data_IF_149691982757
#
_entry.id   IF_149691982757
#
_cell.length_a   1.000
_cell.length_b   1.000
_cell.length_c   1.000
_cell.angle_alpha   90.00
_cell.angle_beta   90.00
_cell.angle_gamma   90.00
#
_symmetry.space_group_name_H-M   'P 1'
#
loop_
_entity.id
_entity.type
_entity.pdbx_description
1 polymer ?
#
# COMPACT_ATOMS: atom_id res chain seq x y z
N UNK A 1 3.38 -19.14 28.62
CA UNK A 1 2.94 -19.48 27.33
C UNK A 1 1.85 -18.96 26.57
N UNK A 2 1.89 -17.49 26.41
CA UNK A 2 1.44 -16.61 25.75
C UNK A 2 1.37 -16.95 24.10
N UNK A 3 -0.18 -17.64 24.00
CA UNK A 3 -0.91 -17.77 22.93
C UNK A 3 -0.95 -16.24 22.64
N UNK A 4 -0.43 -16.07 21.51
CA UNK A 4 -0.81 -14.82 20.76
C UNK A 4 -1.66 -15.35 19.88
N UNK A 5 -2.79 -14.87 20.13
CA UNK A 5 -4.01 -15.01 18.91
C UNK A 5 -3.46 -15.32 17.07
N UNK A 6 -3.70 -15.99 16.63
CA UNK A 6 -3.71 -15.85 15.15
C UNK A 6 -4.21 -15.00 14.73
N UNK A 7 -3.97 -13.90 14.80
CA UNK A 7 -4.36 -12.82 14.30
C UNK A 7 -3.84 -12.24 12.76
N UNK A 8 -4.40 -13.11 11.82
CA UNK A 8 -3.67 -13.43 10.37
C UNK A 8 -4.59 -11.94 9.23
N UNK A 9 -5.33 -11.66 9.75
CA UNK A 9 -6.06 -9.90 8.96
C UNK A 9 -6.51 -8.93 10.79
N UNK A 10 -6.02 -7.55 9.84
CA UNK A 10 -6.07 -6.82 10.98
C UNK A 10 -6.34 -5.43 10.10
N UNK A 11 -7.70 -5.17 10.29
CA UNK A 11 -8.10 -3.26 9.62
C UNK A 11 -8.38 -2.91 10.55
N UNK A 12 -7.53 -1.83 10.34
CA UNK A 12 -7.90 0.01 11.50
C UNK A 12 -8.12 0.95 10.40
N UNK A 13 -8.81 2.09 11.00
CA UNK A 13 -8.72 3.28 10.74
C UNK A 13 -8.13 4.47 11.64
N UNK A 14 -7.18 5.32 10.72
CA UNK A 14 -6.00 6.15 11.67
C UNK A 14 -6.96 7.56 11.50
N UNK A 15 -6.93 7.97 12.45
CA UNK A 15 -7.26 9.77 13.02
C UNK A 15 -6.16 10.16 12.66
N UNK A 16 -5.61 11.29 11.71
CA UNK A 16 -4.13 11.22 11.73
C UNK A 16 -3.90 12.70 12.88
N UNK A 17 -5.07 12.78 13.43
CA UNK A 17 -4.65 13.94 14.41
C UNK A 17 -3.57 13.17 15.31
N UNK A 18 -3.94 12.09 16.34
CA UNK A 18 -3.40 11.42 17.68
C UNK A 18 -2.54 10.41 17.15
N UNK A 19 -2.21 9.84 16.79
CA UNK A 19 -1.48 8.64 16.58
C UNK A 19 0.11 8.42 16.15
N UNK A 20 0.55 8.31 17.19
CA UNK A 20 2.41 7.81 16.93
C UNK A 20 2.20 6.73 16.04
N UNK A 21 2.69 6.63 14.56
CA UNK A 21 3.12 5.28 13.40
C UNK A 21 3.89 4.85 13.41
N UNK A 22 4.50 4.91 14.66
CA UNK A 22 6.29 4.58 15.18
C UNK A 22 5.62 3.37 15.97
N UNK A 23 4.69 3.59 17.19
CA UNK A 23 4.28 2.45 17.92
C UNK A 23 3.26 1.54 16.81
N UNK A 24 2.37 1.59 16.03
CA UNK A 24 1.93 1.04 15.13
C UNK A 24 2.81 0.04 14.13
N UNK A 25 3.31 0.69 13.98
CA UNK A 25 4.70 -0.29 13.02
C UNK A 25 5.40 -0.86 13.90
N UNK A 26 6.08 -0.52 14.75
CA UNK A 26 6.35 -1.36 15.73
C UNK A 26 5.76 -2.73 16.21
N UNK A 27 4.86 -2.56 16.35
CA UNK A 27 3.28 -3.48 16.86
C UNK A 27 3.14 -4.57 15.84
N UNK A 28 2.86 -4.04 14.60
CA UNK A 28 3.15 -4.74 13.58
C UNK A 28 4.19 -5.44 13.17
N UNK A 29 5.21 -5.13 13.48
CA UNK A 29 6.15 -6.08 13.47
C UNK A 29 6.66 -6.83 13.99
N UNK A 30 5.68 -7.41 15.34
CA UNK A 30 5.46 -8.09 16.17
C UNK A 30 4.70 -9.39 15.23
N UNK A 31 3.87 -9.13 14.76
CA UNK A 31 2.60 -9.71 14.28
C UNK A 31 3.54 -11.17 13.27
N UNK A 32 4.08 -11.62 13.65
CA UNK A 32 4.59 -12.41 12.96
C UNK A 32 3.74 -13.60 11.96
N UNK A 33 2.28 -13.28 12.38
CA UNK A 33 1.28 -14.28 11.60
C UNK A 33 0.30 -13.31 10.65
N UNK A 34 0.68 -12.03 10.49
CA UNK A 34 -0.30 -11.02 9.77
C UNK A 34 -0.30 -11.66 8.33
N UNK A 35 -1.18 -11.86 7.88
CA UNK A 35 -0.97 -11.83 6.49
C UNK A 35 -1.72 -10.82 5.56
N UNK A 36 -2.77 -10.12 5.99
CA UNK A 36 -3.58 -9.01 5.23
C UNK A 36 -3.57 -8.28 6.19
N UNK A 37 -3.48 -6.77 5.85
CA UNK A 37 -3.57 -5.82 6.87
C UNK A 37 -4.10 -4.46 5.76
N UNK A 38 -5.30 -3.95 6.09
CA UNK A 38 -5.98 -2.75 5.43
C UNK A 38 -5.75 -1.64 6.42
N UNK A 39 -5.26 -0.88 6.34
CA UNK A 39 -5.36 0.73 7.02
C UNK A 39 -5.74 1.45 5.98
N UNK A 40 -7.26 2.39 6.69
CA UNK A 40 -7.75 3.56 6.56
C UNK A 40 -7.15 4.58 6.96
N UNK A 41 -6.99 5.56 6.19
CA UNK A 41 -6.43 6.80 7.19
C UNK A 41 -7.56 7.50 6.32
N UNK A 42 -8.18 8.56 7.61
CA UNK A 42 -9.34 9.39 7.66
C UNK A 42 -9.05 10.90 7.60
N UNK A 43 -7.78 11.44 7.12
CA UNK A 43 -7.63 12.76 6.83
C UNK A 43 -6.52 13.00 6.41
N UNK A 44 -6.41 14.44 5.58
CA UNK A 44 -5.43 14.98 4.79
C UNK A 44 -4.67 15.81 6.11
N UNK A 45 -3.34 14.50 5.93
CA UNK A 45 -2.33 15.98 7.01
C UNK A 45 -1.19 15.66 6.07
N UNK A 46 -0.69 17.04 5.38
CA UNK A 46 0.52 17.44 5.06
C UNK A 46 1.85 16.99 6.51
N UNK A 47 2.09 16.24 6.41
CA UNK A 47 3.62 16.10 7.54
C UNK A 47 3.39 14.85 8.32
N UNK A 48 2.65 13.50 7.37
CA UNK A 48 3.36 12.53 8.18
C UNK A 48 4.51 11.60 7.69
N UNK A 49 5.23 11.36 8.48
CA UNK A 49 6.41 10.52 8.41
C UNK A 49 6.07 9.10 8.02
N UNK A 50 5.48 8.31 7.25
CA UNK A 50 5.32 7.30 7.54
C UNK A 50 6.46 6.22 6.45
N UNK A 51 7.70 6.91 6.93
CA UNK A 51 8.99 6.76 6.70
C UNK A 51 9.41 4.75 6.86
N UNK A 52 8.90 4.52 7.97
CA UNK A 52 9.14 3.62 9.29
C UNK A 52 8.17 2.28 8.13
N UNK A 53 6.74 2.63 7.74
CA UNK A 53 6.22 1.66 7.59
C UNK A 53 6.77 0.27 6.66
N UNK A 54 7.21 0.72 5.56
CA UNK A 54 7.57 -0.48 4.67
C UNK A 54 8.26 -1.17 4.73
N UNK A 55 9.29 -0.63 5.60
CA UNK A 55 10.76 -1.33 6.72
C UNK A 55 10.20 -2.56 7.57
N UNK A 56 9.44 -2.16 8.56
CA UNK A 56 8.55 -2.92 9.22
C UNK A 56 7.36 -3.72 9.22
N UNK A 57 6.90 -3.66 8.20
CA UNK A 57 5.89 -4.85 8.03
C UNK A 57 6.50 -6.34 8.01
N UNK A 58 5.82 -7.02 8.94
CA UNK A 58 6.17 -8.42 8.96
C UNK A 58 5.98 -9.30 7.72
N UNK A 59 7.21 -10.37 7.70
CA UNK A 59 7.71 -10.89 6.60
C UNK A 59 6.42 -12.22 6.28
N UNK A 60 5.46 -12.36 6.88
CA UNK A 60 4.29 -13.36 6.67
C UNK A 60 3.43 -12.23 5.81
N UNK A 61 3.12 -10.90 5.72
CA UNK A 61 2.06 -10.34 5.18
C UNK A 61 2.26 -10.93 3.56
N UNK A 62 0.82 -10.68 3.32
CA UNK A 62 0.42 -10.96 1.68
C UNK A 62 -0.50 -9.95 1.01
N UNK A 63 -1.16 -9.64 1.63
CA UNK A 63 -2.06 -8.70 0.85
C UNK A 63 -1.75 -7.34 1.92
N UNK A 64 -1.64 -6.09 1.47
CA UNK A 64 -1.49 -4.76 1.71
C UNK A 64 -2.52 -3.40 0.85
N UNK A 65 -3.51 -3.23 1.80
CA UNK A 65 -4.51 -1.79 1.63
C UNK A 65 -4.58 -1.00 2.17
N UNK A 66 -4.09 0.14 1.51
CA UNK A 66 -3.71 1.53 2.10
C UNK A 66 -4.52 2.60 1.25
N UNK A 67 -5.86 3.08 1.63
CA UNK A 67 -6.73 4.02 1.21
C UNK A 67 -8.11 4.58 1.61
N UNK A 68 -8.36 5.72 1.79
CA UNK A 68 -10.14 6.13 1.76
C UNK A 68 -9.94 7.39 1.84
N UNK A 69 -9.05 8.41 2.30
CA UNK A 69 -8.40 9.50 1.88
C UNK A 69 -7.26 10.07 1.66
N UNK A 70 -7.13 11.02 0.91
CA UNK A 70 -5.85 11.54 0.51
C UNK A 70 -4.67 11.00 0.98
N UNK A 71 -3.92 9.74 0.16
CA UNK A 71 -2.37 9.90 0.22
C UNK A 71 -1.76 10.91 -0.22
N UNK A 72 -1.16 11.52 0.41
CA UNK A 72 0.46 12.40 0.19
C UNK A 72 1.08 11.41 -0.52
N UNK A 73 1.64 11.95 -1.95
CA UNK A 73 2.08 11.11 -2.94
C UNK A 73 3.86 10.61 -2.02
N UNK A 74 4.03 11.50 -1.46
CA UNK A 74 5.50 11.58 -0.64
C UNK A 74 5.55 9.96 0.41
N UNK A 75 4.13 10.15 1.02
CA UNK A 75 3.61 8.75 1.77
C UNK A 75 3.76 7.29 1.04
N UNK A 76 3.01 7.03 -0.28
CA UNK A 76 3.02 6.11 -1.01
C UNK A 76 4.51 5.88 -2.04
N UNK A 77 5.32 7.17 -1.95
CA UNK A 77 6.76 6.90 -2.29
C UNK A 77 7.17 6.15 -1.23
N UNK A 78 7.36 6.69 -0.47
CA UNK A 78 8.36 5.76 0.62
C UNK A 78 7.85 4.84 1.13
N UNK A 79 6.44 4.18 0.93
CA UNK A 79 6.25 2.86 0.80
C UNK A 79 6.82 1.66 -0.08
N UNK A 80 6.37 2.14 -1.12
CA UNK A 80 6.71 1.34 -2.37
C UNK A 80 8.68 1.42 -2.46
N UNK A 81 9.29 2.64 -1.53
CA UNK A 81 10.65 2.57 -2.10
C UNK A 81 11.34 1.47 -0.53
N UNK A 82 10.83 1.46 0.23
CA UNK A 82 11.09 0.85 1.61
C UNK A 82 10.60 -0.44 1.84
N UNK A 83 9.40 -1.11 0.92
CA UNK A 83 8.81 -2.10 1.02
C UNK A 83 9.35 -3.22 0.85
N UNK A 84 9.82 -3.91 1.20
CA UNK A 84 10.75 -5.38 1.46
C UNK A 84 9.82 -6.69 1.74
N UNK A 85 8.60 -6.74 1.80
CA UNK A 85 8.21 -7.91 2.36
C UNK A 85 6.98 -8.34 0.88
N UNK A 86 7.15 -9.69 0.72
CA UNK A 86 6.97 -10.75 -0.29
C UNK A 86 5.17 -10.56 -0.64
N UNK A 87 4.65 -9.22 -0.98
CA UNK A 87 3.14 -8.84 -1.37
C UNK A 87 2.66 -9.70 -2.35
N UNK A 88 1.83 -10.33 -2.40
CA UNK A 88 0.56 -10.81 -3.31
C UNK A 88 -0.05 -9.94 -4.01
N UNK A 89 -0.56 -9.10 -3.04
CA UNK A 89 -1.96 -7.92 -3.54
C UNK A 89 -1.55 -6.58 -2.84
N UNK A 90 -1.51 -5.71 -3.55
CA UNK A 90 -1.57 -4.23 -3.97
C UNK A 90 -2.75 -3.76 -3.44
N UNK A 91 -3.35 -3.04 -3.00
CA UNK A 91 -4.53 -1.82 -3.11
C UNK A 91 -4.17 -0.82 -2.53
N UNK A 92 -4.14 0.34 -3.50
CA UNK A 92 -3.82 1.61 -3.28
C UNK A 92 -4.92 2.61 -4.38
N UNK A 93 -5.26 4.06 -3.00
CA UNK A 93 -5.76 5.22 -4.51
C UNK A 93 -4.81 5.97 -5.22
N UNK A 94 -5.30 6.27 -6.51
CA UNK A 94 -4.37 6.95 -7.18
C UNK A 94 -4.75 8.48 -6.88
N UNK A 95 -5.68 9.21 -6.48
CA UNK A 95 -6.34 10.30 -6.44
C UNK A 95 -5.48 11.46 -6.55
N UNK A 96 -4.05 11.56 -6.03
CA UNK A 96 -3.43 12.82 -6.14
C UNK A 96 -1.78 12.21 -6.52
N UNK A 97 -1.23 11.02 -7.35
CA UNK A 97 -0.59 10.13 -7.45
C UNK A 97 0.16 11.44 -8.96
N UNK A 98 0.87 11.92 -8.58
CA UNK A 98 1.75 12.80 -10.21
C UNK A 98 2.52 12.04 -10.66
N UNK A 99 3.14 11.77 -11.59
CA UNK A 99 3.72 10.87 -12.70
C UNK A 99 5.08 10.18 -11.83
N UNK A 100 6.21 10.94 -11.67
CA UNK A 100 6.97 10.07 -10.83
C UNK A 100 6.73 9.28 -9.83
N UNK A 101 5.33 9.24 -8.85
CA UNK A 101 5.33 8.08 -8.49
C UNK A 101 4.37 7.28 -8.50
N UNK A 102 4.26 6.86 -9.65
CA UNK A 102 3.63 5.85 -10.74
C UNK A 102 4.82 4.93 -11.16
N UNK A 103 6.11 5.67 -11.53
CA UNK A 103 7.39 5.11 -12.03
C UNK A 103 7.95 4.68 -10.31
N UNK A 104 7.48 4.56 -9.30
CA UNK A 104 7.44 3.61 -7.82
C UNK A 104 6.85 2.84 -7.78
N UNK A 105 5.80 2.94 -8.37
CA UNK A 105 4.93 1.30 -8.24
C UNK A 105 5.54 0.31 -9.36
N UNK A 106 5.83 0.97 -10.77
CA UNK A 106 6.42 0.15 -11.37
C UNK A 106 7.46 -0.70 -10.79
N UNK A 107 8.66 0.49 -10.30
CA UNK A 107 9.78 -0.45 -9.47
C UNK A 107 9.55 -1.22 -8.47
N UNK A 108 8.64 -0.70 -7.60
CA UNK A 108 8.38 -1.84 -6.78
C UNK A 108 7.86 -3.34 -7.29
N UNK A 109 6.74 -3.17 -8.15
CA UNK A 109 6.26 -4.41 -8.70
C UNK A 109 7.59 -5.32 -9.43
N UNK A 110 8.33 -4.42 -10.48
CA UNK A 110 9.56 -5.55 -10.92
C UNK A 110 10.10 -6.10 -9.54
N UNK A 111 10.45 -5.35 -8.64
CA UNK A 111 10.92 -6.13 -7.18
C UNK A 111 10.51 -7.15 -6.84
N UNK A 112 9.20 -6.85 -6.46
CA UNK A 112 8.65 -7.63 -5.76
C UNK A 112 8.00 -8.66 -6.62
N UNK A 113 8.84 -9.84 -6.91
CA UNK A 113 8.25 -10.81 -7.40
C UNK A 113 7.23 -11.52 -7.27
N UNK A 114 6.95 -11.65 -6.03
CA UNK A 114 5.50 -12.33 -5.57
C UNK A 114 4.00 -11.70 -5.67
N UNK A 115 4.25 -10.21 -6.08
CA UNK A 115 3.21 -9.54 -6.52
C UNK A 115 2.02 -9.92 -7.82
N UNK A 116 1.34 -10.40 -7.62
CA UNK A 116 0.17 -10.90 -8.49
C UNK A 116 -1.18 -10.09 -9.10
N UNK A 117 -1.03 -9.38 -8.08
CA UNK A 117 -3.41 -8.54 -7.83
C UNK A 117 -2.30 -6.88 -7.75
N UNK A 118 -2.64 -6.12 -8.29
CA UNK A 118 -2.88 -4.61 -7.75
C UNK A 118 -4.30 -3.91 -8.16
N UNK A 119 -4.76 -3.54 -7.08
CA UNK A 119 -6.00 -2.56 -7.11
C UNK A 119 -5.56 -1.23 -7.00
N UNK A 120 -6.56 -0.46 -7.76
CA UNK A 120 -6.25 1.01 -8.48
C UNK A 120 -8.01 1.57 -7.96
N UNK A 121 -8.02 2.49 -7.29
CA UNK A 121 -9.17 3.18 -7.28
C UNK A 121 -9.91 3.83 -8.04
N UNK A 122 -9.10 4.55 -8.92
CA UNK A 122 -9.50 5.63 -9.77
C UNK A 122 -9.66 4.97 -11.08
N UNK A 123 -9.61 3.37 -11.20
CA UNK A 123 -9.68 2.78 -12.84
C UNK A 123 -10.57 2.70 -13.32
N UNK A 124 -11.89 3.06 -12.50
CA UNK A 124 -13.24 2.71 -12.81
C UNK A 124 -13.78 2.64 -13.91
N UNK A 125 -13.52 3.59 -14.53
CA UNK A 125 -13.56 4.74 -15.63
C UNK A 125 -12.32 5.28 -16.68
N UNK A 126 -12.04 4.52 -17.23
CA UNK A 126 -10.84 4.59 -17.95
C UNK A 126 -10.70 6.04 -18.79
N UNK A 127 -11.87 6.99 -19.30
CA UNK A 127 -12.30 7.99 -19.92
C UNK A 127 -11.73 9.30 -18.51
N UNK A 128 -11.47 8.64 -17.49
CA UNK A 128 -10.80 9.61 -16.26
C UNK A 128 -9.38 9.31 -16.16
N UNK A 129 -8.69 8.15 -16.69
CA UNK A 129 -7.68 8.07 -16.50
C UNK A 129 -6.39 8.46 -17.60
N UNK A 130 -5.99 9.65 -16.96
CA UNK A 130 -4.73 10.53 -17.88
C UNK A 130 -3.68 9.30 -18.46
N UNK A 131 -2.81 10.11 -20.05
CA UNK A 131 -2.08 8.92 -20.55
C UNK A 131 -0.90 8.25 -19.73
N UNK A 132 -0.62 8.93 -18.13
CA UNK A 132 0.16 8.83 -17.61
C UNK A 132 0.13 7.31 -16.94
N UNK A 133 -1.03 7.15 -16.28
CA UNK A 133 -1.97 6.55 -15.56
C UNK A 133 -1.96 4.88 -16.24
N UNK A 134 -2.54 5.38 -17.43
CA UNK A 134 -2.61 4.09 -18.57
C UNK A 134 -1.58 3.21 -18.64
N UNK A 135 0.03 4.15 -19.31
CA UNK A 135 0.97 3.63 -19.20
C UNK A 135 1.93 3.10 -18.46
N UNK A 136 1.19 2.96 -17.34
CA UNK A 136 1.56 2.24 -15.61
C UNK A 136 0.95 1.46 -15.54
N UNK A 137 -0.49 1.17 -16.23
CA UNK A 137 -1.47 -0.39 -16.02
C UNK A 137 -0.89 -0.81 -17.23
N UNK A 138 -0.35 -0.98 -18.12
CA UNK A 138 -0.01 -1.42 -19.01
C UNK A 138 1.36 -1.98 -18.57
N UNK A 139 2.74 -1.15 -18.37
CA UNK A 139 3.93 -2.13 -17.42
C UNK A 139 3.44 -2.58 -16.80
N UNK A 140 2.45 -2.50 -15.66
CA UNK A 140 2.40 -3.62 -14.58
C UNK A 140 1.38 -4.80 -15.38
N UNK A 141 0.31 -4.67 -16.43
CA UNK A 141 0.32 -6.05 -16.95
C UNK A 141 1.04 -6.72 -17.88
N UNK A 142 2.04 -6.04 -18.44
CA UNK A 142 4.03 -6.85 -19.09
C UNK A 142 3.97 -7.45 -18.08
N UNK A 143 3.99 -7.24 -16.59
CA UNK A 143 4.71 -8.02 -15.57
C UNK A 143 4.10 -9.55 -14.92
N UNK A 144 2.93 -9.70 -16.20
CA UNK A 144 1.71 -10.53 -15.28
C UNK A 144 1.06 -10.01 -14.39
N UNK A 145 0.80 -8.87 -13.53
CA UNK A 145 -0.01 -8.63 -12.62
C UNK A 145 -1.32 -8.47 -13.27
N UNK A 146 -2.22 -8.70 -12.71
CA UNK A 146 -3.57 -8.67 -12.26
C UNK A 146 -4.24 -7.16 -11.84
N UNK A 147 -5.04 -6.33 -12.96
CA UNK A 147 -5.01 -5.23 -12.38
C UNK A 147 -6.85 -5.06 -11.93
N UNK A 148 -7.10 -4.45 -10.96
CA UNK A 148 -8.16 -4.47 -10.14
C UNK A 148 -9.21 -3.58 -9.83
N UNK A 149 -10.21 -3.40 -10.27
CA UNK A 149 -10.99 -1.42 -9.56
C UNK A 149 -11.15 -2.39 -8.00
N UNK A 150 -10.91 -0.87 -7.31
CA UNK A 150 -10.34 -0.88 -5.66
C UNK A 150 -11.29 -0.26 -5.22
N UNK A 151 -12.06 -0.59 -4.07
CA UNK A 151 -13.29 0.39 -3.38
C UNK A 151 -12.66 0.54 -1.76
#
# INVERSE_FOLDING_TARGET
MNNCPKIINIEFSIDSSRVEFDIISTCLSKMKMLESLYIHVLSDVEGYNFKLFGEKLPHSLRSFKFGYTYNSSKILNNFLMNCNVPLESLYISLHNISINHLDCLVNFANRCTTLREVGLEDIQDQSQCNHEKLDVIDKLRQLNIKIVPFY
#
